data_IF_864193119999
#
_entry.id   IF_864193119999
#
_cell.length_a   1.000
_cell.length_b   1.000
_cell.length_c   1.000
_cell.angle_alpha   90.00
_cell.angle_beta   90.00
_cell.angle_gamma   90.00
#
_symmetry.space_group_name_H-M   'P 1'
#
loop_
_entity.id
_entity.type
_entity.pdbx_description
1 polymer ?
#
# COMPACT_ATOMS: atom_id res chain seq x y z
N UNK A 1 -1.74 -11.02 -9.52
CA UNK A 1 -1.49 -10.92 -10.99
C UNK A 1 -0.09 -11.40 -10.89
N UNK A 2 1.21 -10.46 -10.36
CA UNK A 2 2.48 -10.93 -10.17
C UNK A 2 2.92 -12.61 -10.63
N UNK A 3 1.97 -13.37 -9.62
CA UNK A 3 2.54 -14.77 -8.95
C UNK A 3 1.82 -15.76 -10.46
N UNK A 4 1.19 -15.17 -11.25
CA UNK A 4 0.70 -16.20 -11.98
C UNK A 4 1.49 -15.50 -13.56
N UNK A 5 1.99 -14.69 -13.69
CA UNK A 5 2.61 -14.17 -14.53
C UNK A 5 4.62 -13.96 -14.30
N UNK A 6 4.92 -14.09 -13.49
CA UNK A 6 6.44 -13.95 -12.99
C UNK A 6 7.51 -14.59 -14.09
N UNK A 7 6.79 -16.12 -14.28
CA UNK A 7 7.81 -16.76 -15.24
C UNK A 7 7.87 -15.99 -16.60
N UNK A 8 7.22 -15.18 -16.94
CA UNK A 8 7.04 -14.66 -18.15
C UNK A 8 7.88 -13.24 -18.63
N UNK A 9 8.87 -12.97 -16.73
CA UNK A 9 9.74 -12.14 -17.03
C UNK A 9 11.22 -12.46 -16.56
N UNK A 10 11.62 -13.88 -16.69
CA UNK A 10 12.61 -13.95 -16.13
C UNK A 10 13.99 -13.55 -16.61
N UNK A 11 14.68 -12.73 -15.46
CA UNK A 11 15.83 -12.30 -15.50
C UNK A 11 15.74 -10.75 -16.48
N UNK A 12 14.48 -10.58 -15.50
CA UNK A 12 14.04 -8.90 -15.90
C UNK A 12 14.15 -8.41 -14.51
N UNK A 13 14.64 -6.81 -14.26
CA UNK A 13 13.58 -5.89 -13.48
C UNK A 13 12.15 -6.21 -13.52
N UNK A 14 11.66 -6.18 -12.60
CA UNK A 14 9.87 -6.21 -11.89
C UNK A 14 10.36 -4.54 -11.31
N UNK A 15 9.14 -3.93 -11.50
CA UNK A 15 8.81 -2.58 -10.88
C UNK A 15 7.30 -2.48 -10.10
N UNK A 16 7.16 -2.49 -9.41
CA UNK A 16 5.82 -2.65 -8.58
C UNK A 16 5.47 -0.54 -7.68
N UNK A 17 4.56 -0.47 -8.44
CA UNK A 17 4.15 1.15 -7.88
C UNK A 17 2.64 0.75 -7.15
N UNK A 18 2.23 1.39 -5.74
CA UNK A 18 1.41 1.25 -5.11
C UNK A 18 1.03 2.70 -3.94
N UNK A 19 -0.12 3.08 -3.78
CA UNK A 19 -0.28 4.28 -2.64
C UNK A 19 -0.41 3.67 -1.56
N UNK A 20 0.47 4.00 -0.30
CA UNK A 20 0.34 3.39 0.68
C UNK A 20 -1.18 2.56 1.41
N UNK A 21 -1.85 3.61 1.29
CA UNK A 21 -3.27 3.19 1.29
C UNK A 21 -3.66 2.33 0.94
N UNK A 22 -3.23 1.93 -0.15
CA UNK A 22 -3.65 0.47 -0.82
C UNK A 22 -3.96 -0.61 0.46
N UNK A 23 -3.16 -0.69 1.51
CA UNK A 23 -3.10 -1.59 2.52
C UNK A 23 -4.24 -1.75 2.93
N UNK A 24 -5.18 -0.92 2.99
CA UNK A 24 -6.50 -0.97 3.62
C UNK A 24 -7.43 -1.79 2.83
N UNK A 25 -7.20 -1.50 1.21
CA UNK A 25 -7.97 -2.50 0.34
C UNK A 25 -7.79 -3.83 0.71
N UNK A 26 -7.13 -3.87 0.87
CA UNK A 26 -6.93 -5.58 1.08
C UNK A 26 -7.33 -6.24 2.28
N UNK A 27 -8.45 -5.60 3.11
CA UNK A 27 -8.76 -5.83 4.33
C UNK A 27 -10.43 -6.15 4.12
N UNK A 28 -10.85 -5.35 2.60
CA UNK A 28 -12.11 -5.55 2.54
C UNK A 28 -13.04 -7.29 2.51
N UNK A 29 -13.79 -7.62 3.08
CA UNK A 29 -14.54 -8.73 3.43
C UNK A 29 -15.81 -8.43 2.43
N UNK A 30 -16.54 -7.15 2.39
CA UNK A 30 -17.58 -7.11 1.06
C UNK A 30 -17.03 -6.94 -0.03
N UNK A 31 -17.38 -8.01 -1.09
CA UNK A 31 -17.05 -7.62 -2.75
C UNK A 31 -18.38 -8.33 -3.15
N UNK A 32 -18.24 -7.08 -4.11
CA UNK A 32 -19.36 -7.49 -5.40
C UNK A 32 -18.97 -8.35 -6.15
N UNK A 33 -17.19 -8.95 -6.49
CA UNK A 33 -16.78 -9.88 -7.42
C UNK A 33 -15.84 -10.49 -7.24
N UNK A 34 -15.42 -12.25 -7.20
CA UNK A 34 -14.32 -12.71 -7.37
C UNK A 34 -13.27 -12.09 -7.30
N UNK A 35 -12.29 -11.78 -6.23
CA UNK A 35 -11.54 -11.64 -5.69
C UNK A 35 -10.29 -12.79 -4.83
N UNK A 36 -9.49 -13.10 -5.34
CA UNK A 36 -8.69 -13.96 -4.44
C UNK A 36 -8.52 -13.34 -2.73
N UNK A 37 -9.31 -14.60 -1.83
CA UNK A 37 -9.34 -14.45 -0.28
C UNK A 37 -7.89 -14.92 0.17
N UNK A 38 -7.74 -13.87 1.23
CA UNK A 38 -5.98 -14.69 2.00
C UNK A 38 -7.24 -14.98 3.67
N UNK A 39 -6.83 -15.85 3.90
CA UNK A 39 -7.27 -16.38 5.61
C UNK A 39 -6.04 -16.76 6.66
N UNK A 40 -6.08 -15.76 7.41
CA UNK A 40 -5.15 -16.35 8.26
C UNK A 40 -5.53 -17.70 9.00
N UNK A 41 -4.72 -18.58 9.06
CA UNK A 41 -4.84 -19.80 9.83
C UNK A 41 -3.19 -20.52 9.98
N UNK A 42 -3.28 -21.25 11.46
CA UNK A 42 -1.58 -21.50 11.22
C UNK A 42 -0.75 -20.47 11.51
N UNK A 43 -1.18 -19.11 11.62
CA UNK A 43 -0.07 -18.61 11.81
C UNK A 43 0.44 -18.00 10.22
N UNK A 44 -0.30 -18.46 9.26
CA UNK A 44 0.64 -18.01 7.77
C UNK A 44 -1.21 -17.59 6.94
N UNK A 45 -0.70 -16.92 5.97
CA UNK A 45 -1.91 -16.55 4.86
C UNK A 45 -2.11 -17.76 3.77
N UNK A 46 -3.36 -17.98 3.67
CA UNK A 46 -3.79 -19.04 2.90
C UNK A 46 -4.68 -18.65 1.88
N UNK A 47 -4.37 -18.75 0.84
CA UNK A 47 -5.14 -18.26 -0.82
C UNK A 47 -6.35 -19.57 -1.08
N UNK A 48 -7.35 -18.56 -0.32
CA UNK A 48 -8.93 -19.89 -0.25
C UNK A 48 -9.31 -19.54 -1.93
N UNK A 49 -9.14 -20.64 -2.51
CA UNK A 49 -10.21 -20.47 -4.04
C UNK A 49 -11.42 -20.80 -4.00
N UNK A 50 -12.12 -20.88 -2.78
CA UNK A 50 -13.74 -20.63 -2.60
C UNK A 50 -13.80 -19.33 -3.01
N UNK A 51 -14.68 -19.15 -3.88
CA UNK A 51 -15.73 -17.90 -4.63
C UNK A 51 -15.97 -17.22 -3.61
N UNK A 52 -16.13 -16.32 -3.46
CA UNK A 52 -16.79 -15.68 -2.61
C UNK A 52 -18.57 -15.72 -2.90
N UNK A 53 -19.25 -16.43 -2.07
CA UNK A 53 -20.69 -16.91 -1.85
C UNK A 53 -21.43 -15.47 -2.41
N UNK A 54 -21.66 -15.37 -3.71
CA UNK A 54 -22.88 -13.75 -4.02
C UNK A 54 -24.55 -14.67 -3.23
N UNK A 55 -24.74 -12.65 -3.16
CA UNK A 55 -25.99 -13.43 -2.60
C UNK A 55 -26.01 -13.89 -0.87
N UNK A 56 -25.17 -13.56 -0.16
CA UNK A 56 -25.44 -13.91 1.56
C UNK A 56 -26.49 -13.46 1.79
N UNK A 57 -27.76 -14.34 2.70
CA UNK A 57 -28.85 -13.73 2.70
C UNK A 57 -28.50 -13.29 4.12
N UNK A 58 -27.86 -11.99 4.64
CA UNK A 58 -27.34 -10.90 5.90
C UNK A 58 -28.68 -11.12 6.52
N UNK A 59 -27.98 -12.08 7.82
CA UNK A 59 -29.32 -12.09 8.62
C UNK A 59 -29.43 -10.73 9.24
N UNK A 60 -30.69 -10.30 9.32
CA UNK A 60 -30.86 -8.83 9.78
C UNK A 60 -30.82 -8.82 11.03
N UNK A 61 -29.47 -8.37 11.63
CA UNK A 61 -28.93 -7.99 12.89
C UNK A 61 -29.77 -7.06 13.24
N UNK A 62 -30.94 -6.40 14.48
CA UNK A 62 -31.16 -5.50 15.44
C UNK A 62 -30.07 -4.58 15.55
N UNK A 63 -29.54 -3.84 14.54
CA UNK A 63 -28.27 -2.58 14.56
C UNK A 63 -28.98 -1.09 15.19
N UNK A 64 -28.32 -1.04 16.27
CA UNK A 64 -28.50 0.32 17.37
C UNK A 64 -27.33 1.30 16.70
N UNK A 65 -28.31 1.72 15.48
CA UNK A 65 -27.76 2.73 14.67
C UNK A 65 -27.31 4.22 15.82
N UNK A 66 -27.52 4.74 16.52
CA UNK A 66 -27.05 5.22 17.75
C UNK A 66 -25.49 5.07 18.25
N UNK A 67 -25.79 3.47 18.93
CA UNK A 67 -24.30 3.17 18.98
C UNK A 67 -23.38 3.20 17.86
N UNK A 68 -23.45 3.17 16.92
CA UNK A 68 -22.49 2.96 15.91
C UNK A 68 -21.79 4.00 15.45
N UNK A 69 -23.31 4.96 15.50
CA UNK A 69 -22.46 6.43 15.72
C UNK A 69 -21.87 7.40 15.96
N UNK A 70 -22.31 6.83 17.40
CA UNK A 70 -21.23 7.45 18.84
C UNK A 70 -19.61 6.37 18.57
N UNK A 71 -20.13 5.09 18.44
CA UNK A 71 -18.12 4.38 18.34
C UNK A 71 -17.71 5.18 17.13
N UNK A 72 -18.12 5.26 16.04
CA UNK A 72 -17.58 5.69 14.48
C UNK A 72 -17.33 6.87 14.36
N UNK A 73 -18.17 8.10 15.84
CA UNK A 73 -17.79 9.04 16.36
C UNK A 73 -16.32 9.52 17.04
N UNK A 74 -16.70 8.17 18.02
CA UNK A 74 -15.75 8.53 18.94
C UNK A 74 -14.30 7.97 18.14
N UNK A 75 -14.48 6.94 16.93
CA UNK A 75 -13.19 6.64 16.44
C UNK A 75 -12.65 7.85 15.65
N UNK A 76 -13.38 8.74 14.97
CA UNK A 76 -13.12 9.48 14.20
C UNK A 76 -12.44 10.27 15.10
N UNK A 77 -12.89 11.11 16.25
CA UNK A 77 -12.03 11.82 17.65
C UNK A 77 -10.77 11.15 17.52
N UNK A 78 -10.47 9.96 18.03
CA UNK A 78 -9.48 9.58 18.49
C UNK A 78 -8.33 9.23 17.07
N UNK A 79 -8.73 9.29 16.21
CA UNK A 79 -8.11 9.58 15.03
C UNK A 79 -7.81 10.91 14.25
N UNK A 80 -8.42 11.66 14.96
CA UNK A 80 -8.14 13.05 14.70
C UNK A 80 -8.82 13.51 13.54
N UNK A 81 -10.09 12.96 13.00
CA UNK A 81 -10.68 12.94 11.54
C UNK A 81 -9.72 12.77 10.67
N UNK A 82 -8.77 12.09 10.67
CA UNK A 82 -7.73 11.59 9.83
C UNK A 82 -8.10 10.08 9.54
N UNK A 83 -8.26 10.00 8.38
CA UNK A 83 -8.65 8.10 8.39
C UNK A 83 -7.20 7.48 7.67
N UNK A 84 -6.29 8.17 7.73
CA UNK A 84 -4.57 7.78 7.43
C UNK A 84 -4.44 7.24 8.79
N UNK A 85 -4.56 7.90 9.68
CA UNK A 85 -3.99 7.40 11.08
C UNK A 85 -5.31 6.34 11.96
N UNK A 86 -5.91 5.80 11.06
CA UNK A 86 -6.51 4.77 11.96
C UNK A 86 -5.87 3.34 11.82
N UNK A 87 -6.19 2.63 12.55
CA UNK A 87 -5.26 1.34 13.32
C UNK A 87 -6.00 0.68 13.66
N UNK A 88 -7.38 0.35 12.73
CA UNK A 88 -8.15 -0.56 12.52
C UNK A 88 -7.62 -1.95 11.11
N UNK A 89 -7.54 -2.95 12.00
CA UNK A 89 -6.86 -4.27 11.69
C UNK A 89 -5.23 -3.96 11.60
N UNK A 90 -4.52 -3.06 11.57
CA UNK A 90 -3.33 -2.84 11.52
C UNK A 90 -2.10 -3.80 11.88
N UNK A 91 -2.33 -4.49 12.86
CA UNK A 91 -1.49 -5.93 12.61
C UNK A 91 -2.04 -6.88 11.32
N UNK A 92 -3.11 -6.83 11.53
CA UNK A 92 -3.48 -8.08 10.02
C UNK A 92 -3.11 -6.98 8.38
N UNK A 93 -3.06 -5.90 8.81
CA UNK A 93 -2.67 -5.02 7.30
C UNK A 93 -1.19 -5.49 7.51
N UNK A 94 -0.06 -5.43 8.41
CA UNK A 94 1.18 -5.79 8.61
C UNK A 94 1.50 -7.26 8.32
N UNK A 95 1.15 -7.92 8.66
CA UNK A 95 1.64 -9.41 8.44
C UNK A 95 0.80 -9.86 7.02
N UNK A 96 -0.26 -9.26 6.43
CA UNK A 96 -0.68 -9.39 5.03
C UNK A 96 0.30 -9.27 3.73
N UNK A 97 0.79 -7.62 4.37
CA UNK A 97 1.94 -7.06 3.50
C UNK A 97 3.54 -7.47 3.28
N UNK A 98 3.63 -8.29 4.62
CA UNK A 98 4.82 -9.25 4.99
C UNK A 98 4.72 -10.46 3.88
N UNK A 99 3.65 -11.05 4.53
CA UNK A 99 3.24 -12.21 3.24
C UNK A 99 3.49 -11.72 1.92
N UNK A 100 2.55 -10.93 0.97
CA UNK A 100 3.02 -10.81 0.15
C UNK A 100 4.38 -10.34 -0.47
N UNK A 101 5.06 -9.75 0.67
CA UNK A 101 6.59 -9.42 0.06
C UNK A 101 7.62 -10.37 0.15
N UNK A 102 6.95 -11.09 0.96
CA UNK A 102 8.08 -12.86 0.67
C UNK A 102 7.50 -13.65 -0.63
N UNK A 103 6.25 -13.78 -0.70
CA UNK A 103 5.78 -14.51 -1.43
C UNK A 103 6.72 -13.77 -2.87
N UNK A 104 6.90 -12.50 -3.67
CA UNK A 104 7.64 -11.63 -4.09
C UNK A 104 8.80 -12.39 -4.36
N UNK A 105 9.34 -12.03 -3.18
CA UNK A 105 11.05 -12.11 -2.98
C UNK A 105 11.57 -13.68 -3.60
N UNK A 106 10.53 -14.67 -3.05
CA UNK A 106 10.59 -16.01 -3.59
C UNK A 106 10.54 -16.35 -5.02
N UNK A 107 9.78 -15.53 -5.55
CA UNK A 107 9.02 -15.72 -6.73
C UNK A 107 10.56 -14.89 -7.70
N UNK A 108 10.98 -13.56 -7.34
CA UNK A 108 12.04 -13.20 -7.59
C UNK A 108 13.29 -13.97 -7.68
N UNK A 109 13.58 -14.63 -6.97
CA UNK A 109 14.62 -15.25 -6.64
C UNK A 109 14.90 -16.55 -7.79
N UNK A 110 13.60 -17.55 -7.62
CA UNK A 110 13.13 -18.37 -8.52
C UNK A 110 13.30 -17.85 -9.87
N UNK A 111 13.05 -16.99 -10.46
CA UNK A 111 13.21 -16.32 -11.59
C UNK A 111 14.07 -15.64 -11.90
N UNK A 112 15.12 -14.98 -10.97
CA UNK A 112 16.39 -14.33 -10.89
C UNK A 112 16.14 -13.25 -11.66
N UNK A 113 14.64 -12.51 -10.92
CA UNK A 113 14.37 -11.23 -11.82
C UNK A 113 14.75 -10.20 -10.15
N UNK A 114 15.22 -8.80 -10.51
CA UNK A 114 15.76 -7.96 -9.68
C UNK A 114 13.99 -7.15 -9.33
N UNK A 115 13.93 -6.72 -8.26
CA UNK A 115 12.62 -6.00 -7.79
C UNK A 115 12.79 -4.64 -6.92
N UNK A 116 12.48 -3.93 -7.95
CA UNK A 116 12.46 -2.32 -7.39
C UNK A 116 10.64 -1.96 -7.17
N UNK A 117 10.18 -1.36 -5.71
CA UNK A 117 8.96 -0.61 -5.60
C UNK A 117 9.65 0.40 -5.41
N UNK A 118 8.26 1.12 -5.88
CA UNK A 118 7.85 2.44 -5.80
C UNK A 118 6.78 2.97 -4.78
N UNK A 119 6.95 3.86 -3.54
CA UNK A 119 5.83 3.67 -2.93
C UNK A 119 5.38 5.20 -3.43
N UNK A 120 4.12 5.50 -3.40
CA UNK A 120 3.14 6.49 -3.67
C UNK A 120 2.17 7.28 -2.23
N UNK A 121 2.24 8.46 -2.08
CA UNK A 121 1.81 9.09 -0.76
C UNK A 121 1.16 10.05 -1.02
N UNK A 122 0.18 10.03 -0.05
CA UNK A 122 -1.03 11.43 -0.49
C UNK A 122 -0.80 12.40 0.08
N UNK A 123 -0.92 13.78 -0.63
CA UNK A 123 -0.28 14.99 -0.36
C UNK A 123 -0.64 15.35 1.52
N UNK A 124 -1.72 14.88 1.65
CA UNK A 124 -1.54 14.95 3.65
C UNK A 124 -0.26 14.86 3.83
N UNK A 125 0.30 13.37 3.42
CA UNK A 125 1.37 12.80 4.36
C UNK A 125 2.63 13.32 4.16
N UNK A 126 2.49 14.62 3.08
CA UNK A 126 3.71 15.62 2.99
C UNK A 126 3.59 16.46 3.75
N UNK A 127 2.23 16.94 3.99
CA UNK A 127 1.63 18.29 4.82
C UNK A 127 1.59 18.02 6.27
N UNK A 128 1.67 16.84 6.52
CA UNK A 128 0.96 16.29 7.87
C UNK A 128 2.54 15.37 8.57
N UNK A 129 2.16 14.92 9.65
CA UNK A 129 2.88 13.64 9.95
C UNK A 129 2.26 12.26 8.83
N UNK A 130 2.98 11.49 8.66
CA UNK A 130 2.86 10.83 7.69
C UNK A 130 2.22 9.19 8.72
N UNK A 131 1.43 8.87 7.95
CA UNK A 131 0.85 7.51 8.38
C UNK A 131 1.20 6.38 9.39
N UNK A 132 1.33 5.00 9.87
CA UNK A 132 2.02 4.02 10.62
C UNK A 132 2.37 3.61 8.79
N UNK A 133 1.41 3.32 8.00
CA UNK A 133 2.00 2.48 6.79
C UNK A 133 3.41 2.48 5.94
N UNK A 134 3.73 4.40 6.44
CA UNK A 134 5.02 4.75 5.49
C UNK A 134 6.47 3.90 6.25
N UNK A 135 6.22 3.91 7.78
CA UNK A 135 7.25 3.46 8.83
C UNK A 135 7.13 2.08 8.16
N UNK A 136 5.86 1.40 8.45
CA UNK A 136 6.01 0.29 8.36
C UNK A 136 6.12 -0.40 6.93
N UNK A 137 6.02 0.06 5.84
CA UNK A 137 6.68 -0.19 4.41
C UNK A 137 7.77 0.12 4.47
N UNK A 138 8.53 0.93 4.62
CA UNK A 138 10.11 1.51 4.72
C UNK A 138 10.51 1.00 5.02
N UNK A 139 10.24 0.44 6.87
CA UNK A 139 11.49 -0.64 7.42
C UNK A 139 11.15 -2.16 6.96
N UNK A 140 9.98 -2.29 5.94
CA UNK A 140 9.71 -4.02 5.85
C UNK A 140 10.81 -4.00 4.44
N UNK A 141 10.56 -2.79 3.74
CA UNK A 141 11.48 -3.22 2.24
C UNK A 141 13.05 -2.80 2.60
N UNK A 142 13.04 -2.42 3.41
CA UNK A 142 14.75 -2.06 4.10
C UNK A 142 15.01 -3.88 4.83
N UNK A 143 14.31 -4.17 5.43
CA UNK A 143 14.57 -5.22 6.17
C UNK A 143 14.78 -6.56 5.25
N UNK A 144 13.98 -6.76 4.08
CA UNK A 144 14.17 -7.16 3.12
C UNK A 144 14.68 -7.33 1.86
N UNK A 145 15.68 -6.02 2.33
CA UNK A 145 16.85 -6.00 1.10
C UNK A 145 16.29 -5.71 -0.39
N UNK A 146 15.51 -5.19 -0.27
CA UNK A 146 14.14 -4.50 -1.54
C UNK A 146 14.71 -3.41 -2.24
N UNK A 147 14.96 -2.68 -3.64
CA UNK A 147 14.85 -1.52 -3.68
C UNK A 147 13.93 -1.16 -3.73
N UNK A 148 13.97 0.30 -3.00
CA UNK A 148 12.55 1.49 -2.51
C UNK A 148 13.01 2.72 -2.91
N UNK A 149 12.05 3.57 -3.71
CA UNK A 149 12.18 4.42 -4.04
C UNK A 149 10.85 5.28 -3.71
N UNK A 150 11.22 5.63 -2.43
CA UNK A 150 10.29 6.59 -1.68
C UNK A 150 9.78 8.08 -2.13
N UNK A 151 8.79 8.21 -3.10
CA UNK A 151 8.30 9.35 -3.68
C UNK A 151 8.04 10.76 -2.37
N UNK A 152 7.92 10.20 -0.99
CA UNK A 152 8.15 10.77 -0.19
C UNK A 152 9.22 11.51 0.32
N UNK A 153 10.08 10.98 0.45
CA UNK A 153 11.22 11.47 0.78
C UNK A 153 11.83 12.10 -0.76
N UNK A 154 11.37 12.02 -1.91
CA UNK A 154 11.68 12.55 -2.59
C UNK A 154 11.26 13.93 -3.05
N UNK A 155 9.82 13.89 -2.69
CA UNK A 155 9.04 15.00 -2.58
C UNK A 155 9.59 16.11 -1.55
N UNK A 156 10.08 15.72 -0.27
CA UNK A 156 10.80 16.31 0.58
C UNK A 156 12.34 17.11 0.50
N UNK A 157 12.97 16.43 -0.31
CA UNK A 157 14.37 16.65 -0.55
C UNK A 157 14.35 17.66 -1.84
N UNK A 158 13.14 17.48 -2.66
CA UNK A 158 12.93 18.78 -3.96
C UNK A 158 12.14 20.08 -3.56
N UNK A 159 11.95 19.84 -2.42
CA UNK A 159 10.57 20.82 -1.82
C UNK A 159 11.82 21.84 -1.27
N UNK A 160 12.80 21.12 -0.21
CA UNK A 160 13.85 21.71 0.52
C UNK A 160 15.06 21.91 -0.40
N UNK A 161 15.23 22.04 -1.72
CA UNK A 161 16.62 21.84 -2.41
C UNK A 161 15.87 23.13 -3.51
N UNK A 162 14.72 23.57 -3.54
CA UNK A 162 14.44 24.26 -4.26
C UNK A 162 13.00 25.75 -3.66
N UNK A 163 13.12 25.40 -2.24
CA UNK A 163 12.02 26.52 -1.23
C UNK A 163 10.59 26.27 -1.85
N UNK A 164 10.04 24.64 -2.35
CA UNK A 164 8.83 25.04 -2.94
C UNK A 164 8.16 24.28 -1.68
N UNK A 165 6.83 24.87 -2.27
CA UNK A 165 5.38 24.46 -1.53
C UNK A 165 5.38 22.71 -1.96
N UNK A 166 4.84 22.21 -0.78
CA UNK A 166 4.69 20.91 -1.25
C UNK A 166 3.57 20.58 -2.19
N UNK A 167 2.42 21.20 -2.21
CA UNK A 167 1.27 21.69 -3.11
C UNK A 167 1.82 21.60 -4.27
N UNK A 168 2.90 22.01 -4.87
CA UNK A 168 3.23 22.55 -6.05
C UNK A 168 3.46 21.16 -6.71
N UNK A 169 3.16 20.01 -6.10
CA UNK A 169 3.57 18.55 -6.56
C UNK A 169 2.71 17.57 -6.84
N UNK A 170 1.34 18.11 -6.72
CA UNK A 170 -0.39 18.10 -6.69
C UNK A 170 -0.86 18.32 -7.71
N UNK A 171 -1.65 17.73 -8.55
CA UNK A 171 -2.98 17.76 -8.70
C UNK A 171 -4.25 18.58 -8.34
N UNK A 172 -5.16 18.93 -8.96
CA UNK A 172 -6.34 19.31 -8.50
C UNK A 172 -6.91 18.14 -7.44
N UNK A 173 -7.03 16.67 -8.03
CA UNK A 173 -7.24 15.35 -7.81
C UNK A 173 -6.38 14.64 -6.59
N UNK A 174 -5.59 15.59 -6.07
CA UNK A 174 -4.59 15.10 -5.26
C UNK A 174 -3.53 14.19 -5.62
N UNK A 175 -3.11 13.47 -6.74
CA UNK A 175 -2.61 12.75 -6.99
C UNK A 175 -1.31 13.68 -7.48
N UNK A 176 -0.14 12.95 -8.01
CA UNK A 176 1.37 13.33 -8.32
C UNK A 176 0.79 14.14 -9.45
N UNK A 177 1.39 15.24 -9.74
CA UNK A 177 1.48 16.47 -10.77
C UNK A 177 2.76 15.97 -11.84
N UNK A 178 2.57 16.34 -13.53
CA UNK A 178 3.88 16.19 -14.03
C UNK A 178 5.17 16.50 -13.40
N UNK A 179 5.12 17.43 -12.55
CA UNK A 179 6.84 17.69 -12.34
C UNK A 179 7.37 16.64 -10.98
N UNK A 180 6.45 16.43 -10.17
CA UNK A 180 6.51 15.20 -9.03
C UNK A 180 6.69 13.88 -9.97
N UNK A 181 6.12 13.46 -10.64
CA UNK A 181 6.42 12.24 -11.40
C UNK A 181 7.75 11.94 -12.16
N UNK A 182 7.75 13.59 -12.43
CA UNK A 182 9.13 13.69 -13.80
C UNK A 182 10.54 13.33 -12.59
N UNK A 183 10.30 13.77 -11.02
CA UNK A 183 11.60 14.20 -10.19
C UNK A 183 12.13 12.04 -10.08
N UNK A 184 10.37 11.73 -9.52
CA UNK A 184 10.40 10.12 -9.39
C UNK A 184 10.76 9.32 -10.62
N UNK A 185 10.42 9.60 -11.30
CA UNK A 185 10.73 8.72 -13.13
C UNK A 185 12.06 8.73 -13.11
N UNK A 186 12.56 10.42 -12.74
CA UNK A 186 14.44 10.66 -13.28
C UNK A 186 14.97 9.72 -11.98
N UNK A 187 14.41 9.37 -10.92
CA UNK A 187 15.34 8.42 -9.70
C UNK A 187 15.24 6.92 -9.61
N UNK A 188 13.90 6.99 -10.90
CA UNK A 188 13.99 5.40 -10.88
C UNK A 188 14.98 5.13 -12.15
N UNK A 189 15.23 6.02 -13.09
CA UNK A 189 15.95 5.80 -14.24
C UNK A 189 17.64 5.56 -13.60
N UNK A 190 17.82 6.73 -12.48
CA UNK A 190 19.23 6.38 -12.08
C UNK A 190 19.41 5.04 -11.00
N UNK A 191 18.32 4.67 -10.61
CA UNK A 191 18.64 3.22 -9.62
C UNK A 191 18.75 1.96 -10.50
N UNK A 192 17.72 2.77 -12.04
CA UNK A 192 17.59 1.39 -12.73
C UNK A 192 18.56 0.89 -13.10
N UNK A 193 19.67 2.19 -13.87
CA UNK A 193 20.71 1.96 -15.07
C UNK A 193 21.86 1.54 -13.48
N UNK A 194 21.71 1.42 -12.34
CA UNK A 194 23.13 1.02 -11.58
C UNK A 194 23.21 -0.34 -11.03
N UNK A 195 21.73 -0.98 -11.50
CA UNK A 195 21.44 -2.62 -11.21
C UNK A 195 21.81 -3.11 -12.21
#
# INVERSE_FOLDING_TARGET
NYKLTAHLSQNKTIVFGFLLEDLDRSIFNYREYQKALFVWQNNKFHLKNVPIRQNINVKKSNDFYLFRFLSNFYHLITNDFDPRLSKCKMNYKKELSRYFFEDIQKNAKKFNQRVIVITFNLKKDLEKKPSWRYDFIKNLLTEKDITHIDSLQIMKNKSDEYDEKIENYFGSDAHNNKKSFKYIFDEFLRIYKAI
#
